data_IF_048160913192
#
_entry.id   IF_048160913192
#
_cell.length_a   1.000
_cell.length_b   1.000
_cell.length_c   1.000
_cell.angle_alpha   90.00
_cell.angle_beta   90.00
_cell.angle_gamma   90.00
#
_symmetry.space_group_name_H-M   'P 1'
#
loop_
_entity.id
_entity.type
_entity.pdbx_description
1 polymer ?
#
# COMPACT_ATOMS: atom_id res chain seq x y z
N UNK A 1 2.55 -28.75 2.01
CA UNK A 1 2.31 -28.44 1.06
C UNK A 1 3.17 -26.59 0.41
N UNK A 2 4.22 -27.03 1.26
CA UNK A 2 4.56 -25.21 1.29
C UNK A 2 6.22 -25.26 0.47
N UNK A 3 7.20 -26.23 0.27
CA UNK A 3 8.33 -25.97 -0.37
C UNK A 3 8.42 -25.34 -1.68
N UNK A 4 7.71 -25.86 -2.48
CA UNK A 4 7.43 -25.78 -4.02
C UNK A 4 7.20 -24.42 -4.47
N UNK A 5 6.33 -23.36 -3.32
CA UNK A 5 6.07 -21.84 -3.84
C UNK A 5 7.28 -21.22 -3.63
N UNK A 6 7.98 -21.38 -2.97
CA UNK A 6 9.34 -20.80 -2.27
C UNK A 6 10.01 -20.20 -3.47
N UNK A 7 10.90 -21.36 -4.70
CA UNK A 7 11.15 -21.19 -5.66
C UNK A 7 10.37 -20.32 -6.92
N UNK A 8 9.47 -20.87 -6.98
CA UNK A 8 8.62 -19.61 -7.75
C UNK A 8 8.37 -18.55 -7.29
N UNK A 9 8.03 -18.19 -6.03
CA UNK A 9 7.79 -16.40 -5.62
C UNK A 9 9.36 -15.69 -5.62
N UNK A 10 10.20 -16.50 -5.56
CA UNK A 10 11.98 -16.20 -6.02
C UNK A 10 12.26 -15.88 -7.38
N UNK A 11 11.86 -16.98 -7.92
CA UNK A 11 11.84 -16.78 -9.51
C UNK A 11 10.95 -15.10 -10.15
N UNK A 12 9.52 -15.48 -9.59
CA UNK A 12 8.92 -14.58 -9.89
C UNK A 12 9.83 -12.81 -9.54
N UNK A 13 10.01 -12.43 -8.39
CA UNK A 13 10.57 -11.56 -7.87
C UNK A 13 12.23 -11.06 -8.47
N UNK A 14 12.62 -11.92 -8.70
CA UNK A 14 14.09 -11.85 -9.91
C UNK A 14 13.61 -11.44 -11.14
N UNK A 15 12.79 -12.06 -12.01
CA UNK A 15 12.30 -11.54 -13.16
C UNK A 15 11.44 -9.93 -13.00
N UNK A 16 10.98 -10.11 -11.95
CA UNK A 16 10.61 -8.63 -11.78
C UNK A 16 11.44 -7.61 -11.79
N UNK A 17 12.28 -7.83 -10.88
CA UNK A 17 13.46 -7.15 -10.86
C UNK A 17 13.89 -6.28 -12.03
N UNK A 18 14.63 -7.80 -12.85
CA UNK A 18 15.20 -7.61 -14.21
C UNK A 18 14.07 -6.79 -15.01
N UNK A 19 12.92 -7.13 -15.37
CA UNK A 19 12.13 -6.17 -15.59
C UNK A 19 12.25 -4.74 -15.47
N UNK A 20 12.21 -4.51 -14.25
CA UNK A 20 12.19 -3.07 -13.79
C UNK A 20 13.61 -2.42 -14.34
N UNK A 21 14.32 -2.95 -14.23
CA UNK A 21 15.83 -2.64 -14.35
C UNK A 21 15.54 -2.07 -16.26
N UNK A 22 15.45 -3.61 -16.83
CA UNK A 22 15.74 -3.53 -17.82
C UNK A 22 14.61 -1.89 -18.82
N UNK A 23 13.13 -1.92 -18.10
CA UNK A 23 12.54 -0.71 -18.65
C UNK A 23 13.63 0.69 -17.93
N UNK A 24 13.94 0.91 -16.78
CA UNK A 24 14.66 2.04 -16.63
C UNK A 24 15.88 1.95 -17.83
N UNK A 25 16.55 1.39 -18.16
CA UNK A 25 17.73 1.08 -19.37
C UNK A 25 17.19 1.47 -20.74
N UNK A 26 15.55 0.93 -20.69
CA UNK A 26 15.10 1.49 -21.82
C UNK A 26 14.77 2.59 -22.19
N UNK A 27 14.15 3.59 -21.22
CA UNK A 27 13.75 4.85 -20.81
C UNK A 27 14.54 5.67 -21.15
N UNK A 28 16.08 5.48 -20.54
CA UNK A 28 16.86 6.41 -20.24
C UNK A 28 17.62 6.13 -22.24
N UNK A 29 17.74 5.28 -22.67
CA UNK A 29 17.74 4.87 -23.87
C UNK A 29 17.09 5.77 -25.18
N UNK A 30 15.79 5.74 -24.42
CA UNK A 30 14.73 6.48 -25.59
C UNK A 30 14.75 7.67 -25.51
N UNK A 31 15.31 8.48 -24.29
CA UNK A 31 15.47 9.98 -24.23
C UNK A 31 16.75 10.28 -24.93
N UNK A 32 18.21 9.40 -24.83
CA UNK A 32 19.10 9.67 -25.51
C UNK A 32 19.27 9.91 -27.40
N UNK A 33 18.28 9.00 -27.78
CA UNK A 33 17.55 9.11 -28.95
C UNK A 33 16.50 10.11 -29.20
N UNK A 34 16.26 10.47 -28.04
CA UNK A 34 14.99 11.63 -28.72
C UNK A 34 15.59 12.63 -29.22
N UNK A 35 16.84 13.15 -29.11
CA UNK A 35 17.47 14.08 -29.87
C UNK A 35 18.33 14.01 -31.38
N UNK A 36 18.44 12.49 -31.61
CA UNK A 36 18.67 11.76 -33.05
C UNK A 36 17.80 11.73 -33.88
N UNK A 37 17.80 12.63 -35.02
CA UNK A 37 17.03 12.59 -35.78
C UNK A 37 16.33 11.50 -36.46
N UNK A 38 15.02 11.05 -36.73
CA UNK A 38 14.45 9.84 -36.46
C UNK A 38 15.13 8.64 -37.28
N UNK A 39 16.46 8.92 -38.23
CA UNK A 39 16.76 7.92 -39.24
C UNK A 39 17.93 7.36 -38.37
N UNK A 40 18.33 7.43 -37.18
CA UNK A 40 19.13 6.25 -35.99
C UNK A 40 18.15 4.86 -35.68
N UNK A 41 17.43 4.30 -36.55
CA UNK A 41 16.96 2.87 -36.25
C UNK A 41 17.51 2.25 -35.51
N UNK A 42 17.55 2.40 -33.94
CA UNK A 42 17.59 1.77 -33.06
C UNK A 42 16.52 0.94 -33.17
N UNK A 43 17.24 -0.60 -33.05
CA UNK A 43 16.44 -2.18 -32.81
C UNK A 43 15.39 -2.21 -31.77
N UNK A 44 16.20 -1.81 -30.26
CA UNK A 44 15.76 -1.11 -29.28
C UNK A 44 14.51 -0.73 -29.03
N UNK A 45 14.62 0.25 -29.64
CA UNK A 45 13.44 1.52 -29.37
C UNK A 45 12.24 0.90 -30.23
N UNK A 46 12.59 0.58 -31.44
CA UNK A 46 11.21 -0.32 -32.61
C UNK A 46 10.74 -1.27 -31.36
N UNK A 47 11.45 -1.95 -31.07
CA UNK A 47 10.45 -3.09 -30.50
C UNK A 47 10.00 -2.77 -29.06
N UNK A 48 10.11 -2.07 -28.64
CA UNK A 48 9.95 -1.09 -27.42
C UNK A 48 8.43 -0.33 -27.85
N UNK A 49 7.77 -0.08 -28.87
CA UNK A 49 6.44 0.89 -29.21
C UNK A 49 5.20 -0.53 -29.44
N UNK A 50 5.44 -1.71 -29.60
CA UNK A 50 4.93 -2.69 -30.11
C UNK A 50 4.68 -2.99 -28.12
N UNK A 51 5.69 -3.24 -27.27
CA UNK A 51 5.53 -3.53 -25.93
C UNK A 51 4.47 -2.46 -25.06
N UNK A 52 4.80 -1.37 -25.05
CA UNK A 52 3.48 -0.01 -24.48
C UNK A 52 2.31 -0.30 -25.34
N UNK A 53 2.08 -0.51 -26.41
CA UNK A 53 0.86 -1.01 -27.17
C UNK A 53 0.06 -2.32 -26.67
N UNK A 54 0.84 -3.16 -26.23
CA UNK A 54 0.70 -4.34 -25.96
C UNK A 54 -0.03 -4.76 -24.72
N UNK A 55 0.47 -3.72 -23.81
CA UNK A 55 -0.33 -3.79 -22.31
C UNK A 55 -1.72 -3.13 -22.71
N UNK A 56 -3.04 -3.39 -22.51
CA UNK A 56 -4.22 -3.38 -23.03
C UNK A 56 -4.83 -2.45 -21.25
N UNK A 57 -4.69 -1.18 -21.40
CA UNK A 57 -4.81 -0.53 -20.21
C UNK A 57 -6.48 -0.57 -20.45
N UNK A 58 -6.83 -1.84 -19.56
CA UNK A 58 -8.61 -2.08 -19.05
C UNK A 58 -8.18 -0.88 -17.50
N UNK A 59 -9.51 -0.03 -18.04
CA UNK A 59 -9.73 0.83 -17.01
C UNK A 59 -10.16 -0.07 -15.49
N UNK A 60 -9.85 -0.11 -14.51
CA UNK A 60 -9.57 -0.42 -13.08
C UNK A 60 -11.05 -0.19 -12.62
N UNK A 61 -11.88 -0.58 -13.51
CA UNK A 61 -13.50 -0.10 -12.17
C UNK A 61 -13.53 -0.78 -11.03
N UNK A 62 -13.09 -0.32 -10.46
CA UNK A 62 -13.31 -0.99 -8.54
C UNK A 62 -14.37 -0.13 -7.65
N UNK A 63 -16.00 -1.29 -7.96
CA UNK A 63 -17.54 -0.56 -7.39
C UNK A 63 -16.89 -0.94 -5.90
N UNK A 64 -16.08 0.41 -5.35
CA UNK A 64 -15.88 0.47 -3.72
C UNK A 64 -17.50 1.02 -2.97
N UNK A 65 -18.15 -0.76 -2.47
CA UNK A 65 -19.35 -0.58 -1.76
C UNK A 65 -19.09 0.49 -0.69
N UNK A 66 -19.46 1.63 -0.61
CA UNK A 66 -19.58 2.92 0.87
C UNK A 66 -20.11 1.90 2.13
N UNK A 67 -19.22 1.89 2.80
CA UNK A 67 -19.72 0.85 4.34
C UNK A 67 -19.93 2.05 4.72
N UNK A 68 -21.37 2.00 5.79
CA UNK A 68 -22.26 2.43 6.42
C UNK A 68 -22.08 2.24 7.71
N UNK A 69 -22.44 2.79 8.86
CA UNK A 69 -22.50 2.77 10.32
C UNK A 69 -23.67 3.01 10.80
N UNK A 70 -24.05 2.12 11.99
CA UNK A 70 -25.40 2.66 12.65
C UNK A 70 -24.93 3.30 13.99
N UNK A 71 -25.36 4.63 13.95
CA UNK A 71 -25.09 5.07 14.89
C UNK A 71 -26.19 5.07 16.36
N UNK A 72 -25.78 4.37 17.20
CA UNK A 72 -25.89 4.20 18.48
C UNK A 72 -25.98 5.18 19.96
N UNK A 73 -26.97 5.85 20.08
CA UNK A 73 -26.77 6.74 21.42
C UNK A 73 -27.08 5.91 22.68
N UNK A 74 -26.11 5.98 23.96
CA UNK A 74 -26.05 5.33 24.83
C UNK A 74 -26.96 6.95 25.78
N UNK A 75 -27.56 6.88 26.68
CA UNK A 75 -28.18 7.68 27.89
C UNK A 75 -26.85 7.60 28.85
N UNK A 76 -25.93 7.95 29.41
CA UNK A 76 -25.10 8.48 30.60
C UNK A 76 -25.83 8.64 31.82
N UNK A 77 -26.26 7.71 32.10
CA UNK A 77 -27.07 8.31 33.63
C UNK A 77 -25.91 8.47 34.81
N UNK A 78 -25.42 9.88 34.94
CA UNK A 78 -24.80 10.27 36.00
C UNK A 78 -25.18 9.97 37.37
N UNK A 79 -24.63 9.08 38.18
CA UNK A 79 -24.56 8.53 39.36
C UNK A 79 -23.80 9.33 40.62
N UNK A 80 -24.09 9.44 41.53
CA UNK A 80 -23.31 10.03 42.58
C UNK A 80 -22.73 9.25 43.55
N UNK A 81 -21.61 8.37 44.19
CA UNK A 81 -21.69 7.70 44.51
C UNK A 81 -21.39 8.13 46.10
N UNK A 82 -21.04 7.98 47.32
CA UNK A 82 -20.95 8.36 48.56
C UNK A 82 -19.62 7.78 48.54
N UNK A 83 -18.18 8.41 49.14
CA UNK A 83 -16.93 7.71 49.06
C UNK A 83 -17.01 7.08 50.13
N UNK A 84 -16.57 6.00 50.43
CA UNK A 84 -16.71 5.75 51.85
C UNK A 84 -15.17 4.58 52.49
N UNK A 85 -14.15 4.95 53.01
CA UNK A 85 -12.81 4.23 53.06
C UNK A 85 -12.98 4.03 54.87
N UNK A 86 -12.61 2.68 54.95
CA UNK A 86 -12.30 1.80 56.26
C UNK A 86 -10.89 2.27 56.51
N UNK A 87 -10.81 2.70 57.57
CA UNK A 87 -8.78 2.66 58.06
C UNK A 87 -8.89 1.85 59.32
N UNK A 88 -7.82 0.84 58.82
CA UNK A 88 -8.23 -0.33 60.00
C UNK A 88 -6.53 -0.03 60.93
N UNK A 89 -6.43 1.04 61.56
CA UNK A 89 -5.26 0.83 62.12
C UNK A 89 -4.83 2.48 61.87
N UNK A 90 -5.41 3.69 61.71
CA UNK A 90 -4.53 5.05 61.28
C UNK A 90 -6.05 6.32 61.24
N UNK A 91 -5.70 6.79 62.54
CA UNK A 91 -7.11 8.02 62.14
C UNK A 91 -7.01 9.12 61.16
N UNK A 92 -7.81 9.55 60.49
CA UNK A 92 -7.69 10.44 59.97
C UNK A 92 -7.17 11.60 60.18
N UNK A 93 -6.08 12.28 59.28
CA UNK A 93 -5.74 13.61 59.93
C UNK A 93 -6.69 14.46 60.14
N UNK A 94 -6.66 14.99 61.79
CA UNK A 94 -7.78 16.20 61.99
C UNK A 94 -7.33 17.34 61.26
N UNK A 95 -8.75 18.23 60.87
CA UNK A 95 -8.34 19.27 59.81
C UNK A 95 -8.66 19.04 58.54
N UNK A 96 -8.95 19.61 57.21
CA UNK A 96 -10.19 20.61 57.41
C UNK A 96 -11.52 20.72 56.70
#
# INVERSE_FOLDING_TARGET
MNSVMRPRRTLALWLAAILVLLSVALAAHSVAHASDDAKADCVLCLHQHPLQHAISYSSFDFLLAQQTYISVEFRVVSFKTPFWRHFNSRAPPVTA
#
